data_IF_225159926837
#
_entry.id   IF_225159926837
#
_cell.length_a   1.000
_cell.length_b   1.000
_cell.length_c   1.000
_cell.angle_alpha   90.00
_cell.angle_beta   90.00
_cell.angle_gamma   90.00
#
_symmetry.space_group_name_H-M   'P 1'
#
loop_
_entity.id
_entity.type
_entity.pdbx_description
1 polymer ?
#
# COMPACT_ATOMS: atom_id res chain seq x y z
N UNK A 1 -7.33 59.13 -34.99
CA UNK A 1 -6.97 57.55 -34.78
C UNK A 1 -7.37 57.04 -33.58
N UNK A 2 -8.24 56.12 -33.49
CA UNK A 2 -8.93 55.78 -32.09
C UNK A 2 -8.24 53.95 -31.89
N UNK A 3 -7.65 53.92 -30.79
CA UNK A 3 -7.14 52.62 -30.50
C UNK A 3 -8.14 51.64 -30.32
N UNK A 4 -8.30 50.70 -30.62
CA UNK A 4 -9.63 49.35 -29.71
C UNK A 4 -8.55 48.99 -28.41
N UNK A 5 -9.52 49.00 -27.39
CA UNK A 5 -9.10 48.44 -26.13
C UNK A 5 -9.89 46.90 -26.38
N UNK A 6 -8.46 45.85 -26.19
CA UNK A 6 -8.59 44.13 -25.97
C UNK A 6 -9.20 44.43 -24.57
N UNK A 7 -9.90 43.78 -24.30
CA UNK A 7 -11.26 43.69 -22.94
C UNK A 7 -10.74 42.06 -23.00
N UNK A 8 -9.56 41.54 -22.19
CA UNK A 8 -8.88 40.15 -21.87
C UNK A 8 -9.40 40.01 -20.33
N UNK A 9 -10.75 39.01 -21.43
CA UNK A 9 -11.33 37.92 -20.13
C UNK A 9 -10.43 36.85 -19.48
N UNK A 10 -10.17 36.76 -18.22
CA UNK A 10 -9.71 36.45 -16.91
C UNK A 10 -10.86 35.10 -17.06
N UNK A 11 -10.49 34.08 -17.49
CA UNK A 11 -11.20 32.37 -17.67
C UNK A 11 -11.23 31.84 -15.75
N UNK A 12 -11.20 32.21 -14.91
CA UNK A 12 -11.04 31.92 -13.46
C UNK A 12 -10.86 29.72 -13.79
N UNK A 13 -10.67 29.29 -14.13
CA UNK A 13 -10.57 28.24 -13.87
C UNK A 13 -11.22 27.71 -12.33
N UNK A 14 -11.89 27.49 -11.66
CA UNK A 14 -12.93 26.58 -10.86
C UNK A 14 -12.45 25.03 -10.94
N UNK A 15 -10.97 25.08 -10.41
CA UNK A 15 -10.93 23.47 -9.61
C UNK A 15 -11.68 23.27 -8.68
N UNK A 16 -12.35 22.10 -9.64
CA UNK A 16 -13.14 21.63 -8.01
C UNK A 16 -12.40 20.54 -7.50
N UNK A 17 -11.64 21.36 -6.43
CA UNK A 17 -10.58 20.10 -5.20
C UNK A 17 -12.01 19.57 -5.22
N UNK A 18 -12.08 18.25 -4.86
CA UNK A 18 -12.46 17.37 -4.53
C UNK A 18 -12.24 17.30 -3.41
N UNK A 19 -13.26 17.64 -2.60
CA UNK A 19 -12.41 17.01 -0.81
C UNK A 19 -11.86 15.83 -0.87
N UNK A 20 -10.61 15.89 -0.15
CA UNK A 20 -9.42 15.17 0.27
C UNK A 20 -10.88 13.95 1.77
N UNK A 21 -10.72 12.73 1.28
CA UNK A 21 -11.33 12.05 2.58
C UNK A 21 -10.83 11.70 3.66
N UNK A 22 -11.30 12.37 4.55
CA UNK A 22 -11.09 12.35 6.11
C UNK A 22 -10.40 10.93 6.43
N UNK A 23 -9.15 10.74 6.61
CA UNK A 23 -8.86 9.51 6.81
C UNK A 23 -8.54 9.25 8.93
N UNK A 24 -9.69 7.95 8.75
CA UNK A 24 -9.32 7.97 10.13
C UNK A 24 -8.53 6.52 11.05
N UNK A 25 -8.00 6.41 11.88
CA UNK A 25 -7.46 5.61 12.00
C UNK A 25 -7.70 4.07 11.86
N UNK A 26 -6.70 3.36 11.20
CA UNK A 26 -6.90 1.79 11.40
C UNK A 26 -6.09 1.22 12.04
N UNK A 27 -5.12 1.17 12.58
CA UNK A 27 -3.99 0.55 13.91
C UNK A 27 -4.49 2.26 14.61
N UNK A 28 -4.44 1.35 16.14
CA UNK A 28 -4.63 2.38 17.08
C UNK A 28 -3.52 2.61 18.07
N UNK A 29 -2.13 1.89 17.26
CA UNK A 29 -1.14 2.66 18.20
C UNK A 29 -0.87 1.56 19.16
N UNK A 30 -1.52 0.79 20.00
CA UNK A 30 -1.50 0.23 21.44
C UNK A 30 -1.84 -1.14 21.17
N UNK A 31 -2.53 -1.79 20.30
CA UNK A 31 -2.77 -3.81 20.53
C UNK A 31 -3.45 -3.75 18.99
N UNK A 32 -3.70 -4.96 18.61
CA UNK A 32 -4.08 -5.57 17.37
C UNK A 32 -5.38 -5.20 17.37
N UNK A 33 -6.35 -4.43 18.04
CA UNK A 33 -7.80 -4.65 17.66
C UNK A 33 -8.03 -3.56 16.43
N UNK A 34 -9.26 -4.26 15.76
CA UNK A 34 -9.41 -4.65 14.59
C UNK A 34 -8.74 -5.09 13.09
N UNK A 35 -7.98 -6.17 13.72
CA UNK A 35 -7.32 -7.38 12.99
C UNK A 35 -7.50 -8.67 13.88
N UNK A 36 -7.71 -9.41 12.91
CA UNK A 36 -8.43 -10.75 13.09
C UNK A 36 -6.88 -11.44 13.53
N UNK A 37 -6.63 -11.83 14.99
CA UNK A 37 -5.70 -12.01 15.73
C UNK A 37 -5.88 -13.72 15.56
N UNK A 38 -6.74 -14.19 15.37
CA UNK A 38 -6.23 -16.09 15.17
C UNK A 38 -5.23 -16.57 14.42
N UNK A 39 -4.55 -17.38 15.08
CA UNK A 39 -3.09 -17.76 14.27
C UNK A 39 -2.15 -16.46 13.90
N UNK A 40 -2.28 -15.29 14.35
CA UNK A 40 -1.66 -14.19 13.81
C UNK A 40 -0.40 -13.95 14.88
N UNK A 41 -0.77 -13.95 16.43
CA UNK A 41 -0.29 -13.46 17.01
C UNK A 41 1.13 -13.91 17.54
N UNK A 42 1.85 -15.05 16.96
CA UNK A 42 3.15 -15.57 16.86
C UNK A 42 4.10 -14.53 15.84
N UNK A 43 3.27 -13.71 15.12
CA UNK A 43 3.82 -13.21 13.62
C UNK A 43 3.92 -11.74 13.93
N UNK A 44 2.58 -11.34 14.61
CA UNK A 44 2.22 -9.84 14.88
C UNK A 44 1.96 -9.41 15.87
N UNK A 45 2.92 -8.05 16.66
CA UNK A 45 3.01 -7.23 17.82
C UNK A 45 2.98 -6.16 17.38
N UNK A 46 2.81 -5.39 18.69
CA UNK A 46 2.33 -3.49 18.82
C UNK A 46 3.23 -4.07 19.81
N UNK A 47 4.48 -2.62 19.15
CA UNK A 47 5.96 -1.90 20.37
C UNK A 47 5.66 -0.79 20.32
N UNK A 48 5.31 0.06 21.35
CA UNK A 48 5.96 1.69 21.52
C UNK A 48 5.40 2.46 20.34
N UNK A 49 3.91 1.58 19.75
CA UNK A 49 3.05 2.35 18.96
C UNK A 49 3.73 2.30 17.55
N UNK A 50 4.52 0.69 17.20
CA UNK A 50 4.81 0.69 15.90
C UNK A 50 3.83 -0.82 15.81
N UNK A 51 3.14 -1.45 14.57
CA UNK A 51 2.75 -2.84 14.81
C UNK A 51 4.02 -3.72 13.83
N UNK A 52 4.70 -4.37 14.27
CA UNK A 52 5.49 -5.07 13.58
C UNK A 52 5.13 -6.54 13.42
N UNK A 53 5.25 -6.61 11.79
CA UNK A 53 5.11 -8.23 11.38
C UNK A 53 7.21 -9.06 11.45
N UNK A 54 6.49 -9.92 11.85
CA UNK A 54 8.22 -10.85 11.48
C UNK A 54 7.71 -12.62 11.86
N UNK A 55 8.60 -13.03 10.94
CA UNK A 55 8.53 -14.37 10.83
C UNK A 55 9.22 -15.05 12.05
N UNK A 56 8.81 -16.43 12.08
CA UNK A 56 9.75 -17.07 12.99
C UNK A 56 10.68 -17.60 12.66
N UNK A 57 11.29 -18.94 13.35
CA UNK A 57 12.52 -19.64 12.85
C UNK A 57 12.05 -20.69 12.09
N UNK A 58 10.90 -21.09 11.98
CA UNK A 58 10.75 -21.67 10.61
C UNK A 58 10.35 -21.02 9.33
N UNK A 59 10.27 -19.61 9.65
CA UNK A 59 10.16 -18.73 7.87
C UNK A 59 8.76 -18.70 7.66
N UNK A 60 7.66 -18.98 8.21
CA UNK A 60 6.44 -19.43 8.18
C UNK A 60 5.52 -18.31 7.68
N UNK A 61 4.85 -18.34 6.44
CA UNK A 61 4.00 -17.36 5.95
C UNK A 61 2.66 -16.63 7.07
N UNK A 62 2.56 -15.63 7.19
CA UNK A 62 1.03 -15.17 7.55
C UNK A 62 0.69 -13.81 7.41
N UNK A 63 -0.69 -13.87 7.33
CA UNK A 63 -1.33 -12.31 7.54
C UNK A 63 -2.08 -12.01 8.62
N UNK A 64 -2.14 -10.76 8.42
CA UNK A 64 -2.66 -9.93 9.74
C UNK A 64 -3.82 -9.31 9.06
N UNK A 65 -5.06 -9.57 8.74
CA UNK A 65 -6.25 -9.21 8.19
C UNK A 65 -7.08 -8.58 9.00
N UNK A 66 -7.63 -7.34 8.09
CA UNK A 66 -8.75 -6.69 9.14
C UNK A 66 -10.15 -7.66 9.98
N UNK A 67 -10.61 -7.01 10.73
CA UNK A 67 -12.30 -7.75 10.91
C UNK A 67 -12.83 -7.06 9.84
N UNK A 68 -12.58 -5.67 9.24
CA UNK A 68 -13.77 -5.03 8.09
C UNK A 68 -13.09 -5.57 6.41
N UNK A 69 -14.31 -5.82 6.00
CA UNK A 69 -14.35 -5.51 4.78
C UNK A 69 -14.28 -3.88 3.88
N UNK A 70 -13.39 -4.11 3.26
CA UNK A 70 -13.30 -2.91 2.58
C UNK A 70 -13.80 -2.83 0.54
N UNK A 71 -14.55 -1.73 0.31
CA UNK A 71 -14.55 -1.69 -1.33
C UNK A 71 -13.41 -0.78 -1.76
N UNK A 72 -14.64 0.31 -2.12
CA UNK A 72 -13.79 1.71 -2.49
C UNK A 72 -13.19 2.08 -1.27
N UNK A 73 -12.03 2.61 -0.73
CA UNK A 73 -11.17 3.02 0.07
C UNK A 73 -9.99 3.89 -0.14
N UNK A 74 -9.51 4.69 1.05
CA UNK A 74 -7.93 5.38 0.76
C UNK A 74 -7.46 5.01 1.86
N UNK A 75 -5.98 4.26 1.76
CA UNK A 75 -5.46 3.62 2.58
C UNK A 75 -3.97 5.24 3.04
N UNK A 76 -3.60 5.41 4.16
CA UNK A 76 -2.03 5.81 4.35
C UNK A 76 -1.71 5.19 5.49
N UNK A 77 -0.44 4.53 5.21
CA UNK A 77 0.74 4.25 6.18
C UNK A 77 2.49 4.54 5.92
N UNK A 78 2.85 4.49 7.23
CA UNK A 78 4.28 5.04 7.08
C UNK A 78 4.46 2.95 7.28
N UNK A 79 5.78 2.80 6.30
CA UNK A 79 6.24 1.56 6.47
C UNK A 79 7.96 1.55 6.42
N UNK A 80 8.54 0.57 7.62
CA UNK A 80 9.61 0.63 6.88
C UNK A 80 10.32 -0.90 7.03
N UNK A 81 11.38 -0.89 6.79
CA UNK A 81 11.53 -2.59 6.49
C UNK A 81 13.48 -2.76 6.93
N UNK A 82 14.48 -3.33 7.44
CA UNK A 82 15.59 -4.02 7.23
C UNK A 82 15.66 -5.09 6.68
N UNK A 83 15.95 -5.33 5.77
CA UNK A 83 16.44 -6.49 5.47
C UNK A 83 17.29 -7.54 6.52
N UNK A 84 17.24 -8.54 6.66
CA UNK A 84 18.05 -9.61 7.48
C UNK A 84 18.71 -10.69 6.29
N UNK A 85 18.60 -10.53 5.16
CA UNK A 85 19.00 -11.39 3.87
C UNK A 85 19.18 -10.60 3.38
N UNK A 86 20.18 -10.97 1.96
CA UNK A 86 20.79 -10.84 0.58
C UNK A 86 19.43 -10.07 0.13
N UNK A 87 18.26 -10.76 0.35
CA UNK A 87 17.07 -10.95 -1.08
C UNK A 87 16.45 -9.73 -0.17
N UNK A 88 16.59 -8.88 0.88
CA UNK A 88 15.64 -8.07 1.59
C UNK A 88 14.17 -8.48 1.76
N UNK A 89 13.17 -7.60 2.00
CA UNK A 89 11.94 -7.90 2.69
C UNK A 89 11.44 -8.34 1.31
N UNK A 90 9.86 -9.31 1.38
CA UNK A 90 9.17 -9.49 0.95
C UNK A 90 7.85 -9.61 1.24
N UNK A 91 6.87 -8.82 0.95
CA UNK A 91 5.63 -8.61 1.65
C UNK A 91 4.78 -7.78 1.02
N UNK A 92 3.55 -7.63 1.25
CA UNK A 92 2.67 -6.47 0.42
C UNK A 92 0.92 -6.45 1.07
N UNK A 93 0.72 -5.79 0.77
CA UNK A 93 -1.08 -5.17 1.19
C UNK A 93 -2.04 -5.65 0.29
N UNK A 94 -2.61 -6.63 0.78
CA UNK A 94 -3.41 -7.63 -0.25
C UNK A 94 -5.26 -7.12 -0.16
N UNK A 95 -5.57 -6.81 -0.93
CA UNK A 95 -7.23 -5.93 -1.23
C UNK A 95 -7.62 -7.11 -1.96
N UNK A 96 -9.18 -6.46 -2.08
CA UNK A 96 -10.28 -6.74 -3.19
C UNK A 96 -10.32 -8.67 -2.97
N UNK A 97 -11.37 -9.11 -4.12
CA UNK A 97 -11.70 -10.27 -3.99
C UNK A 97 -12.22 -10.25 -5.41
N UNK A 98 -11.30 -11.23 -6.12
CA UNK A 98 -10.53 -12.25 -5.33
C UNK A 98 -9.10 -10.99 -5.95
N UNK A 99 -8.09 -11.32 -4.58
CA UNK A 99 -6.92 -10.55 -4.28
C UNK A 99 -6.01 -9.70 -5.52
N UNK A 100 -5.89 -8.82 -5.34
CA UNK A 100 -4.72 -7.90 -5.64
C UNK A 100 -3.88 -7.18 -4.40
N UNK A 101 -2.46 -7.56 -5.03
CA UNK A 101 -1.71 -6.95 -3.88
C UNK A 101 -0.72 -5.96 -4.32
N UNK A 102 -0.21 -4.59 -3.52
CA UNK A 102 0.23 -3.87 -3.18
C UNK A 102 1.88 -4.27 -2.93
N UNK A 103 3.00 -4.75 -3.54
CA UNK A 103 3.97 -5.12 -3.15
C UNK A 103 5.07 -4.41 -2.73
N UNK A 104 5.49 -4.67 -1.48
CA UNK A 104 6.32 -4.07 -0.75
C UNK A 104 8.11 -4.97 -0.90
N UNK A 105 9.20 -3.93 -1.24
CA UNK A 105 10.31 -4.71 -1.31
C UNK A 105 10.88 -6.19 -2.23
N UNK A 106 11.08 -6.87 -1.90
CA UNK A 106 12.16 -7.89 -3.31
C UNK A 106 10.39 -9.10 -3.57
N UNK A 107 9.94 -8.79 -5.07
CA UNK A 107 9.61 -9.88 -5.15
C UNK A 107 10.39 -11.02 -5.21
N UNK A 108 9.73 -12.28 -4.45
CA UNK A 108 10.64 -13.65 -4.45
C UNK A 108 10.88 -14.36 -5.65
N UNK A 109 9.83 -14.07 -6.52
CA UNK A 109 9.95 -14.96 -8.00
C UNK A 109 10.82 -14.05 -8.78
N UNK A 110 10.79 -12.82 -8.73
CA UNK A 110 11.48 -11.96 -10.08
C UNK A 110 13.10 -11.37 -9.51
N UNK A 111 12.89 -11.42 -8.05
CA UNK A 111 14.34 -11.02 -7.40
C UNK A 111 14.49 -9.82 -7.33
N UNK A 112 13.75 -8.89 -7.82
CA UNK A 112 14.15 -7.61 -8.04
C UNK A 112 13.36 -6.71 -6.74
N UNK A 113 13.61 -5.40 -6.43
CA UNK A 113 12.12 -4.64 -5.62
C UNK A 113 11.41 -4.52 -6.46
N UNK A 114 10.37 -5.25 -6.29
CA UNK A 114 8.69 -4.76 -7.13
C UNK A 114 7.65 -3.65 -5.46
N UNK A 115 8.67 -3.04 -5.09
CA UNK A 115 7.85 -2.26 -4.08
C UNK A 115 6.76 -0.70 -4.53
N UNK A 116 6.18 -0.56 -4.52
CA UNK A 116 5.02 -0.15 -4.97
C UNK A 116 4.00 -0.76 -6.52
N UNK A 117 4.34 -1.57 -6.84
CA UNK A 117 3.89 -2.23 -7.82
C UNK A 117 2.85 -3.28 -7.69
N UNK A 118 1.66 -3.44 -8.47
CA UNK A 118 0.91 -4.71 -8.62
C UNK A 118 0.86 -5.62 -8.59
N UNK A 119 0.60 -6.95 -7.87
CA UNK A 119 0.86 -7.97 -8.27
C UNK A 119 -0.71 -8.78 -8.00
N UNK A 120 -0.82 -9.46 -9.39
CA UNK A 120 -2.60 -9.84 -9.56
C UNK A 120 -2.60 -11.59 -9.56
N UNK A 121 -1.55 -12.25 -8.87
CA UNK A 121 -1.77 -13.54 -8.66
C UNK A 121 -0.96 -13.94 -9.98
N UNK A 122 -0.63 -15.40 -10.16
CA UNK A 122 -0.12 -16.35 -11.47
C UNK A 122 -1.73 -16.31 -12.17
N UNK A 123 -1.73 -16.89 -13.26
CA UNK A 123 -0.12 -16.83 -14.24
C UNK A 123 1.17 -15.46 -14.52
N UNK A 124 -0.28 -14.40 -14.31
CA UNK A 124 0.25 -12.83 -15.29
C UNK A 124 1.59 -11.95 -13.91
N UNK A 125 1.39 -12.29 -12.81
CA UNK A 125 2.16 -11.85 -11.85
C UNK A 125 2.31 -10.48 -11.40
N UNK A 126 3.46 -9.96 -12.06
CA UNK A 126 3.28 -8.23 -12.12
C UNK A 126 2.72 -7.56 -13.45
N UNK A 127 1.25 -7.32 -14.01
CA UNK A 127 1.74 -6.86 -15.53
C UNK A 127 2.31 -5.38 -15.78
N UNK A 128 2.51 -5.32 -16.00
CA UNK A 128 3.68 -4.08 -17.26
C UNK A 128 3.08 -2.79 -16.85
N UNK A 129 2.09 -2.65 -17.01
CA UNK A 129 1.23 -1.17 -16.56
C UNK A 129 1.28 -1.03 -15.27
N UNK A 130 1.03 -2.18 -14.00
CA UNK A 130 0.82 -1.58 -12.82
C UNK A 130 2.33 -1.77 -12.12
N UNK A 131 3.32 -1.55 -12.55
CA UNK A 131 5.08 -1.62 -12.45
C UNK A 131 5.14 -0.30 -12.00
N UNK A 132 5.66 -0.38 -10.50
CA UNK A 132 6.65 0.87 -9.89
C UNK A 132 7.97 1.41 -10.61
N UNK A 133 7.80 1.99 -11.89
CA UNK A 133 9.01 1.87 -12.70
C UNK A 133 10.44 2.79 -11.66
N UNK A 134 10.07 3.95 -11.34
CA UNK A 134 10.82 5.05 -10.57
C UNK A 134 10.94 4.56 -8.78
N UNK A 135 10.10 3.56 -8.60
CA UNK A 135 9.77 3.28 -7.34
C UNK A 135 11.19 3.65 -5.95
N UNK A 136 12.60 3.19 -7.33
CA UNK A 136 13.60 3.30 -6.22
C UNK A 136 13.92 4.44 -6.36
N UNK A 137 13.51 5.32 -6.85
CA UNK A 137 14.32 7.23 -6.64
C UNK A 137 13.35 8.17 -5.89
N UNK A 138 11.91 7.29 -5.27
CA UNK A 138 10.52 7.96 -4.55
C UNK A 138 11.17 7.18 -2.97
N UNK A 139 11.85 5.87 -3.12
CA UNK A 139 12.03 5.35 -1.75
C UNK A 139 13.00 6.15 -0.87
N UNK A 140 13.16 6.09 0.21
CA UNK A 140 13.86 6.52 1.09
C UNK A 140 15.16 5.23 1.39
N UNK A 141 16.06 5.11 1.95
CA UNK A 141 17.18 4.28 2.37
C UNK A 141 16.48 3.12 3.42
N UNK A 142 16.66 1.64 3.22
CA UNK A 142 16.44 1.22 3.93
C UNK A 142 16.99 1.35 5.71
N UNK A 143 15.57 0.71 6.39
CA UNK A 143 15.56 1.29 7.70
C UNK A 143 14.41 2.51 8.04
N UNK A 144 15.02 3.52 6.96
CA UNK A 144 13.83 4.46 6.93
C UNK A 144 12.48 4.95 6.74
N UNK A 145 11.43 5.49 7.20
CA UNK A 145 10.30 5.23 7.46
C UNK A 145 9.82 5.93 5.32
N UNK A 146 9.21 5.26 5.17
CA UNK A 146 8.20 5.56 3.73
C UNK A 146 6.69 5.63 4.24
N UNK A 147 6.17 6.66 3.50
CA UNK A 147 4.85 6.92 3.52
C UNK A 147 4.35 6.50 2.18
N UNK A 148 3.22 5.09 2.45
CA UNK A 148 2.33 4.61 1.19
C UNK A 148 1.12 5.27 1.37
N UNK A 149 0.60 5.66 0.38
CA UNK A 149 -0.92 5.86 0.02
C UNK A 149 -1.43 4.39 -1.13
N UNK A 150 -2.46 4.24 -0.84
CA UNK A 150 -3.05 3.41 -1.88
C UNK A 150 -4.75 3.90 -1.75
N UNK A 151 -4.91 4.22 -3.16
CA UNK A 151 -6.56 4.38 -3.70
C UNK A 151 -6.92 3.16 -4.33
N UNK A 152 -8.20 2.65 -3.97
CA UNK A 152 -8.61 1.74 -4.70
C UNK A 152 -10.11 2.34 -4.95
N UNK A 153 -10.49 2.51 -5.99
CA UNK A 153 -11.59 3.16 -6.59
C UNK A 153 -12.19 2.28 -7.65
N UNK A 154 -13.41 1.69 -7.73
CA UNK A 154 -14.03 0.88 -8.75
C UNK A 154 -12.78 -0.37 -9.18
N UNK A 155 -12.22 -0.56 -10.38
CA UNK A 155 -11.48 -1.39 -10.65
C UNK A 155 -10.20 -0.81 -10.56
N UNK A 156 -9.72 0.46 -10.39
CA UNK A 156 -8.41 1.61 -10.67
C UNK A 156 -8.39 1.52 -8.80
N UNK A 157 -6.68 0.95 -8.94
CA UNK A 157 -5.73 0.99 -7.84
C UNK A 157 -4.38 1.89 -7.83
N UNK A 158 -4.23 3.23 -7.50
CA UNK A 158 -3.28 3.88 -7.12
C UNK A 158 -2.30 3.47 -6.19
N UNK A 159 -1.36 3.95 -6.31
CA UNK A 159 -0.32 3.97 -5.35
C UNK A 159 0.50 5.14 -5.58
N UNK A 160 1.29 6.26 -4.15
CA UNK A 160 2.16 7.04 -4.15
C UNK A 160 2.96 6.74 -3.02
N UNK A 161 4.06 7.31 -3.49
CA UNK A 161 5.06 6.82 -2.30
C UNK A 161 5.85 8.22 -2.02
N UNK A 162 6.02 8.46 -0.68
CA UNK A 162 6.45 9.84 -0.14
C UNK A 162 5.47 11.12 -0.74
N UNK A 163 4.20 10.50 -1.25
CA UNK A 163 3.25 12.28 -1.63
C UNK A 163 3.88 11.65 -3.61
N UNK A 164 4.51 11.14 -4.16
CA UNK A 164 4.42 10.97 -5.49
C UNK A 164 3.83 9.86 -5.53
N UNK A 165 3.17 9.62 -7.08
CA UNK A 165 2.78 9.08 -7.92
C UNK A 165 3.44 7.65 -8.46
N UNK A 166 3.42 6.56 -7.91
CA UNK A 166 4.24 5.64 -8.16
C UNK A 166 3.85 4.54 -9.49
N UNK A 167 2.95 3.89 -9.03
CA UNK A 167 1.98 3.08 -10.01
C UNK A 167 0.36 3.45 -9.90
N UNK A 168 -0.37 3.41 -11.33
CA UNK A 168 -1.87 2.61 -11.18
C UNK A 168 -2.15 1.23 -12.01
N UNK A 169 -3.29 0.81 -11.53
CA UNK A 169 -3.62 -0.13 -12.31
C UNK A 169 -4.74 -0.51 -12.56
N UNK A 170 -5.51 -0.63 -13.20
CA UNK A 170 -7.17 -1.18 -13.50
C UNK A 170 -7.52 -2.34 -14.32
N UNK A 171 -8.29 -3.15 -13.63
CA UNK A 171 -8.67 -4.16 -14.01
C UNK A 171 -10.23 -5.03 -13.52
N UNK A 172 -10.58 -5.10 -14.57
CA UNK A 172 -12.28 -5.23 -13.75
C UNK A 172 -12.67 -6.21 -12.93
N UNK A 173 -11.27 -6.93 -13.36
CA UNK A 173 -11.80 -8.54 -12.10
C UNK A 173 -11.13 -8.37 -10.35
N UNK A 174 -11.01 -7.45 -10.34
CA UNK A 174 -10.55 -6.81 -8.79
C UNK A 174 -11.71 -5.57 -8.19
N UNK A 175 -12.72 -6.41 -8.28
CA UNK A 175 -13.62 -5.35 -8.15
C UNK A 175 -14.79 -5.40 -6.58
N UNK A 176 -14.13 -6.89 -6.42
CA UNK A 176 -15.13 -7.56 -4.96
C UNK A 176 -14.46 -6.63 -3.68
N UNK A 177 -15.49 -6.43 -3.15
CA UNK A 177 -14.82 -6.02 -0.67
C UNK A 177 -14.31 -6.92 -0.83
N UNK A 178 -13.10 -6.60 0.30
CA UNK A 178 -12.66 -7.83 1.00
C UNK A 178 -11.47 -7.33 2.21
N UNK A 179 -11.57 -7.69 3.37
CA UNK A 179 -10.34 -7.52 4.18
C UNK A 179 -9.34 -7.11 3.55
N UNK A 180 -8.74 -5.82 4.34
CA UNK A 180 -6.90 -5.64 3.99
C UNK A 180 -6.40 -6.97 4.50
N UNK A 181 -5.22 -7.12 3.81
CA UNK A 181 -3.87 -8.32 4.51
C UNK A 181 -2.59 -7.73 4.53
N UNK A 182 -2.08 -7.54 5.63
CA UNK A 182 -0.75 -7.08 5.78
C UNK A 182 -0.01 -8.67 5.68
N UNK A 183 0.86 -8.93 4.95
CA UNK A 183 1.77 -10.20 4.64
C UNK A 183 2.93 -10.09 4.88
N UNK A 184 3.42 -11.76 5.49
CA UNK A 184 4.41 -11.83 5.96
C UNK A 184 5.04 -13.21 5.13
N UNK A 185 5.83 -13.08 4.16
CA UNK A 185 5.79 -13.52 2.58
C UNK A 185 6.45 -15.46 4.03
N UNK A 186 5.71 -16.41 3.39
CA UNK A 186 7.20 -17.76 3.65
C UNK A 186 8.75 -17.76 2.69
N UNK A 187 9.52 -18.47 4.05
CA UNK A 187 10.43 -18.86 3.28
C UNK A 187 11.98 -17.50 3.37
N UNK A 188 11.16 -16.38 3.57
CA UNK A 188 12.32 -14.99 3.90
C UNK A 188 12.33 -15.34 5.20
N UNK A 189 13.73 -14.62 5.45
CA UNK A 189 13.84 -13.85 7.20
C UNK A 189 13.49 -12.26 7.13
N UNK A 190 12.48 -11.89 7.51
CA UNK A 190 12.12 -10.91 7.40
C UNK A 190 10.88 -10.00 8.88
N UNK A 191 11.19 -8.70 8.74
CA UNK A 191 10.86 -7.64 9.77
C UNK A 191 10.34 -6.79 8.97
N UNK A 192 8.69 -6.31 9.29
CA UNK A 192 8.65 -5.16 8.74
C UNK A 192 7.90 -4.53 9.66
N UNK A 193 7.58 -3.24 9.72
CA UNK A 193 7.20 -2.17 10.92
C UNK A 193 5.85 -1.08 10.19
N UNK A 194 5.09 -0.71 11.03
CA UNK A 194 3.96 0.19 10.29
C UNK A 194 3.55 0.98 11.17
N UNK A 195 3.51 1.99 11.06
CA UNK A 195 2.50 2.79 11.88
C UNK A 195 1.65 4.07 11.14
N UNK A 196 0.79 4.67 11.97
CA UNK A 196 -0.15 6.30 11.36
C UNK A 196 -0.40 5.35 10.70
N UNK A 197 -1.13 4.40 10.36
CA UNK A 197 -2.32 3.62 9.43
C UNK A 197 -3.49 4.22 9.83
N UNK A 198 -3.83 4.90 8.52
CA UNK A 198 -5.18 5.63 8.32
C UNK A 198 -6.04 4.84 7.23
N UNK A 199 -7.21 5.13 7.33
CA UNK A 199 -8.25 4.35 6.09
C UNK A 199 -9.68 5.62 5.94
N UNK A 200 -9.96 6.10 4.69
CA UNK A 200 -11.57 6.25 4.41
C UNK A 200 -11.58 5.49 3.63
N UNK A 201 -13.49 4.63 3.66
CA UNK A 201 -14.18 4.40 2.91
C UNK A 201 -14.46 5.57 2.02
N UNK A 202 -14.60 5.35 0.50
CA UNK A 202 -14.98 6.22 -0.70
C UNK A 202 -16.45 5.85 -1.02
#
# INVERSE_FOLDING_TARGET
MKLPVFALSLIAAFSCLADEPKLEPLFNGKDLAGFKTEGSTEFWRVENGVLIGENNAAKKGNYLWTEKEYGDFVIEFDVRWKGTTPRGVDTGIEMRKPNIQLQLGISGSLKVDMSGSWYTGKPLGYPEAGQAKEAKTLMKPEGEWNTFRIQAKGNTFTCWINGQKASEYTDAKFSGAAPLGLQIHPGVEMKCEYRNMRLAPL
#
